data_IF_491193189589
#
_entry.id   IF_491193189589
#
_cell.length_a   1.000
_cell.length_b   1.000
_cell.length_c   1.000
_cell.angle_alpha   90.00
_cell.angle_beta   90.00
_cell.angle_gamma   90.00
#
_symmetry.space_group_name_H-M   'P 1'
#
loop_
_entity.id
_entity.type
_entity.pdbx_description
1 polymer ?
#
# COMPACT_ATOMS: atom_id res chain seq x y z
N UNK A 1 -23.67 36.68 -60.05
CA UNK A 1 -24.08 35.04 -59.75
C UNK A 1 -23.90 35.93 -58.31
N UNK A 2 -25.19 35.48 -57.88
CA UNK A 2 -24.99 35.43 -55.91
C UNK A 2 -24.57 34.20 -55.36
N UNK A 3 -23.98 34.86 -54.40
CA UNK A 3 -23.38 33.93 -53.57
C UNK A 3 -23.74 32.34 -53.00
N UNK A 4 -25.15 32.34 -53.38
CA UNK A 4 -26.26 31.14 -53.38
C UNK A 4 -26.42 30.15 -54.01
N UNK A 5 -25.41 30.76 -55.49
CA UNK A 5 -26.07 29.86 -56.47
C UNK A 5 -24.07 29.21 -56.37
N UNK A 6 -23.57 29.59 -56.07
CA UNK A 6 -22.45 28.82 -55.70
C UNK A 6 -22.27 27.55 -55.15
N UNK A 7 -23.29 27.38 -53.85
CA UNK A 7 -22.92 26.35 -52.62
C UNK A 7 -24.28 25.58 -53.35
N UNK A 8 -25.19 26.03 -54.32
CA UNK A 8 -26.14 24.68 -55.28
C UNK A 8 -25.13 23.79 -55.83
N UNK A 9 -24.15 24.58 -56.35
CA UNK A 9 -23.54 23.43 -57.67
C UNK A 9 -22.41 22.74 -56.69
N UNK A 10 -21.98 23.16 -55.51
CA UNK A 10 -21.01 22.33 -54.84
C UNK A 10 -21.82 20.85 -54.19
N UNK A 11 -22.73 21.38 -53.92
CA UNK A 11 -23.96 20.15 -52.94
C UNK A 11 -23.77 19.26 -54.25
N UNK A 12 -24.30 19.18 -55.31
CA UNK A 12 -24.01 18.09 -56.62
C UNK A 12 -23.02 17.92 -57.74
N UNK A 13 -21.86 18.37 -56.90
CA UNK A 13 -20.68 18.00 -58.33
C UNK A 13 -19.98 16.98 -57.84
N UNK A 14 -20.56 15.87 -58.76
CA UNK A 14 -19.92 14.48 -58.36
C UNK A 14 -19.04 14.32 -59.76
N UNK A 15 -17.64 13.92 -59.30
CA UNK A 15 -16.64 14.12 -59.96
C UNK A 15 -16.31 12.76 -60.76
N UNK A 16 -17.20 12.87 -62.21
CA UNK A 16 -16.61 11.96 -63.32
C UNK A 16 -15.34 10.68 -62.80
N UNK A 17 -15.81 9.70 -63.18
CA UNK A 17 -14.77 9.10 -63.09
C UNK A 17 -13.40 9.26 -63.60
N UNK A 18 -13.56 9.84 -65.25
CA UNK A 18 -12.04 10.16 -66.22
C UNK A 18 -11.61 11.63 -65.05
N UNK A 19 -12.51 12.59 -64.38
CA UNK A 19 -11.75 14.01 -63.67
C UNK A 19 -11.25 13.17 -62.37
N UNK A 20 -11.95 11.92 -62.01
CA UNK A 20 -11.36 11.26 -60.36
C UNK A 20 -9.86 10.88 -60.85
N UNK A 21 -9.82 10.30 -62.31
CA UNK A 21 -8.29 9.64 -62.69
C UNK A 21 -7.19 10.59 -63.03
N UNK A 22 -7.87 11.78 -63.59
CA UNK A 22 -6.90 12.84 -63.65
C UNK A 22 -6.36 13.43 -62.33
N UNK A 23 -7.58 13.95 -61.62
CA UNK A 23 -6.85 14.57 -60.05
C UNK A 23 -6.04 13.44 -59.34
N UNK A 24 -6.49 11.80 -59.53
CA UNK A 24 -5.31 10.89 -58.85
C UNK A 24 -3.97 11.17 -59.36
N UNK A 25 -3.80 11.32 -60.97
CA UNK A 25 -2.98 11.31 -61.71
C UNK A 25 -2.12 12.34 -61.17
N UNK A 26 -2.57 13.65 -60.88
CA UNK A 26 -1.91 14.84 -60.79
C UNK A 26 -1.61 14.44 -58.77
N UNK A 27 -2.18 14.07 -58.37
CA UNK A 27 -1.31 14.19 -57.20
C UNK A 27 -0.66 12.93 -56.54
N UNK A 28 -0.86 11.72 -57.83
CA UNK A 28 0.28 11.15 -57.40
C UNK A 28 1.67 11.66 -57.89
N UNK A 29 1.35 12.59 -58.96
CA UNK A 29 2.79 13.37 -59.65
C UNK A 29 3.57 14.78 -58.89
N UNK A 30 2.52 14.62 -58.33
CA UNK A 30 2.78 15.67 -56.91
C UNK A 30 3.37 15.12 -55.83
N UNK A 31 2.85 13.98 -55.24
CA UNK A 31 3.08 13.20 -54.06
C UNK A 31 4.83 12.85 -54.53
N UNK A 32 5.90 13.30 -54.64
CA UNK A 32 6.83 12.80 -54.12
C UNK A 32 7.01 11.79 -53.19
N UNK A 33 7.85 10.48 -53.70
CA UNK A 33 7.95 9.89 -52.04
C UNK A 33 9.44 10.59 -51.74
N UNK A 34 8.48 11.78 -50.19
CA UNK A 34 9.73 11.74 -49.46
C UNK A 34 10.29 10.61 -49.15
N UNK A 35 11.32 9.66 -49.48
CA UNK A 35 11.77 8.74 -48.58
C UNK A 35 12.47 9.84 -47.24
N UNK A 36 11.72 9.53 -46.11
CA UNK A 36 12.33 9.73 -45.00
C UNK A 36 13.70 8.75 -44.89
N UNK A 37 14.85 8.83 -45.35
CA UNK A 37 15.74 8.34 -44.86
C UNK A 37 16.05 9.02 -43.57
N UNK A 38 15.58 7.70 -42.66
CA UNK A 38 16.17 7.56 -41.14
C UNK A 38 17.89 7.28 -41.47
N UNK A 39 18.28 8.38 -40.97
CA UNK A 39 19.79 8.50 -41.08
C UNK A 39 20.39 7.09 -40.03
N UNK A 40 20.32 6.17 -40.68
CA UNK A 40 21.16 5.22 -39.65
C UNK A 40 22.53 5.79 -38.89
N UNK A 41 22.85 6.74 -39.15
CA UNK A 41 23.94 7.50 -38.32
C UNK A 41 23.17 8.12 -37.42
N UNK A 42 21.86 9.19 -37.29
CA UNK A 42 21.41 9.61 -36.31
C UNK A 42 20.95 8.72 -35.25
N UNK A 43 20.24 7.27 -35.81
CA UNK A 43 19.80 6.45 -35.29
C UNK A 43 20.73 5.63 -34.10
N UNK A 44 21.78 5.07 -34.95
CA UNK A 44 23.28 4.89 -34.17
C UNK A 44 23.60 5.61 -33.57
N UNK A 45 23.73 7.57 -33.35
CA UNK A 45 24.41 7.66 -32.82
C UNK A 45 23.25 8.08 -31.88
N UNK A 46 22.10 7.95 -31.56
CA UNK A 46 20.88 8.17 -30.65
C UNK A 46 21.28 6.84 -29.62
N UNK A 47 21.13 5.63 -29.76
CA UNK A 47 21.47 4.41 -29.25
C UNK A 47 22.41 4.55 -28.85
N UNK A 48 23.68 5.37 -28.98
CA UNK A 48 24.99 5.19 -28.43
C UNK A 48 24.99 5.97 -26.92
N UNK A 49 24.21 6.92 -27.49
CA UNK A 49 24.00 8.20 -26.48
C UNK A 49 22.83 8.16 -25.36
N UNK A 50 21.83 6.93 -25.50
CA UNK A 50 21.17 6.14 -24.71
C UNK A 50 21.82 5.08 -24.17
N UNK A 51 23.18 4.44 -24.54
CA UNK A 51 23.62 3.04 -23.94
C UNK A 51 24.74 3.84 -23.14
N UNK A 52 25.03 4.88 -23.55
CA UNK A 52 26.41 5.78 -22.39
C UNK A 52 25.61 6.49 -21.03
N UNK A 53 24.25 6.62 -21.43
CA UNK A 53 23.78 7.34 -20.27
C UNK A 53 22.81 6.12 -19.61
N UNK A 54 22.44 5.47 -20.00
CA UNK A 54 22.18 4.15 -19.38
C UNK A 54 23.24 3.50 -18.65
N UNK A 55 24.30 3.36 -18.97
CA UNK A 55 25.60 2.71 -18.26
C UNK A 55 25.78 3.20 -17.33
N UNK A 56 26.00 4.76 -17.57
CA UNK A 56 26.30 5.72 -16.26
C UNK A 56 24.99 5.96 -15.26
N UNK A 57 23.98 5.87 -15.31
CA UNK A 57 22.93 5.76 -14.40
C UNK A 57 22.93 4.56 -13.80
N UNK A 58 23.26 3.64 -14.83
CA UNK A 58 23.52 1.76 -14.29
C UNK A 58 24.80 2.23 -12.63
N UNK A 59 25.80 2.57 -13.02
CA UNK A 59 26.78 3.27 -12.16
C UNK A 59 26.61 3.54 -11.09
N UNK A 60 25.62 4.93 -11.76
CA UNK A 60 25.28 5.70 -9.92
C UNK A 60 24.38 5.05 -9.66
N UNK A 61 23.52 3.97 -10.26
CA UNK A 61 22.29 3.33 -9.25
C UNK A 61 23.09 2.40 -8.08
N UNK A 62 24.10 1.73 -8.91
CA UNK A 62 25.11 0.34 -8.15
C UNK A 62 25.89 1.64 -6.76
N UNK A 63 26.50 2.32 -6.83
CA UNK A 63 27.00 3.08 -5.80
C UNK A 63 26.08 3.35 -5.02
N UNK A 64 24.63 4.49 -5.66
CA UNK A 64 23.64 4.71 -4.23
C UNK A 64 23.32 3.67 -4.19
N UNK A 65 23.13 2.20 -4.38
CA UNK A 65 22.57 1.35 -3.42
C UNK A 65 23.24 0.93 -3.10
N UNK A 66 24.57 0.51 -2.92
CA UNK A 66 25.71 0.16 -2.17
C UNK A 66 25.72 1.09 -0.79
N UNK A 67 25.59 2.55 -1.15
CA UNK A 67 25.47 3.70 0.35
C UNK A 67 24.61 3.06 0.88
N UNK A 68 23.10 2.81 0.56
CA UNK A 68 21.74 2.51 0.78
C UNK A 68 21.94 1.39 1.59
N UNK A 69 22.51 0.57 1.17
CA UNK A 69 22.53 -0.88 1.71
C UNK A 69 23.29 -0.67 2.98
N UNK A 70 24.58 0.18 2.76
CA UNK A 70 25.07 0.17 4.49
C UNK A 70 24.42 1.14 5.03
N UNK A 71 23.88 2.35 4.58
CA UNK A 71 23.09 2.50 5.75
C UNK A 71 22.01 1.62 6.40
N UNK A 72 21.59 0.98 5.90
CA UNK A 72 20.46 0.17 6.96
C UNK A 72 20.53 -0.01 8.26
N UNK A 73 22.34 -0.43 8.16
CA UNK A 73 22.51 -1.19 9.79
C UNK A 73 23.27 0.14 10.78
N UNK A 74 23.52 1.66 9.76
CA UNK A 74 23.74 2.47 10.48
C UNK A 74 22.96 2.63 11.60
N UNK A 75 23.66 2.87 13.26
CA UNK A 75 23.23 4.05 14.09
C UNK A 75 23.35 5.16 14.18
N UNK A 76 22.10 5.78 15.06
CA UNK A 76 22.41 7.06 16.02
C UNK A 76 23.85 7.52 15.88
N UNK A 77 24.11 8.62 15.44
CA UNK A 77 25.53 8.78 15.47
C UNK A 77 26.67 8.55 14.01
N UNK A 78 26.06 7.41 13.15
CA UNK A 78 27.17 7.29 12.11
C UNK A 78 26.73 8.06 10.93
N UNK A 79 27.97 8.40 10.49
CA UNK A 79 27.39 9.17 9.06
C UNK A 79 26.44 8.99 8.29
N UNK A 80 26.27 7.61 8.20
CA UNK A 80 25.45 6.97 6.94
C UNK A 80 23.64 7.01 7.89
N UNK A 81 23.93 7.27 9.22
CA UNK A 81 22.59 7.20 9.02
C UNK A 81 21.74 8.29 8.82
N UNK A 82 21.78 9.34 8.62
CA UNK A 82 21.06 10.40 7.35
C UNK A 82 20.42 9.63 6.49
N UNK A 83 21.31 8.88 5.61
CA UNK A 83 20.73 7.95 4.16
C UNK A 83 19.70 7.25 4.85
N UNK A 84 19.89 6.58 5.99
CA UNK A 84 18.83 5.68 6.34
C UNK A 84 17.81 6.17 6.81
N UNK A 85 17.63 7.61 7.23
CA UNK A 85 16.16 8.09 8.12
C UNK A 85 15.62 8.81 6.82
N UNK A 86 16.63 9.30 6.57
CA UNK A 86 16.02 10.86 4.70
C UNK A 86 15.86 9.96 4.16
N UNK A 87 16.60 8.94 3.66
CA UNK A 87 16.14 8.32 2.66
C UNK A 87 15.68 7.30 1.96
N UNK A 88 16.20 6.13 2.25
CA UNK A 88 15.74 4.84 2.68
C UNK A 88 14.29 4.77 3.30
N UNK A 89 14.68 4.89 4.83
CA UNK A 89 12.80 4.90 5.43
C UNK A 89 11.84 5.77 4.08
N UNK A 90 12.30 6.98 3.87
CA UNK A 90 10.97 7.74 2.90
C UNK A 90 10.87 7.07 1.97
N UNK A 91 11.77 6.46 1.34
CA UNK A 91 11.27 5.33 0.25
C UNK A 91 10.40 4.88 0.37
N UNK A 92 10.72 3.75 1.42
CA UNK A 92 9.48 2.85 2.02
C UNK A 92 8.29 3.35 2.27
N UNK A 93 8.55 4.34 2.52
CA UNK A 93 7.18 5.05 3.23
C UNK A 93 6.10 5.50 1.71
N UNK A 94 7.03 5.97 0.88
CA UNK A 94 6.33 6.59 -0.47
C UNK A 94 5.39 4.95 -1.22
N UNK A 95 6.35 4.01 -1.26
CA UNK A 95 6.28 2.87 -1.87
C UNK A 95 4.98 1.87 -0.68
N UNK A 96 4.64 2.05 0.81
CA UNK A 96 3.53 1.67 1.14
C UNK A 96 2.20 2.08 0.80
N UNK A 97 1.69 1.57 -0.55
CA UNK A 97 0.77 2.25 -1.03
C UNK A 97 -0.37 1.79 -0.63
N UNK A 98 -1.02 0.85 0.09
CA UNK A 98 -1.91 0.57 1.10
C UNK A 98 -2.08 0.48 2.34
N UNK A 99 -3.28 1.03 3.09
CA UNK A 99 -3.39 1.35 4.61
C UNK A 99 -2.45 0.71 5.29
N UNK A 100 -2.64 -1.16 5.08
CA UNK A 100 -1.87 -2.16 5.88
C UNK A 100 -0.81 -2.54 5.52
N UNK A 101 -0.23 -1.75 4.38
CA UNK A 101 1.34 -1.74 3.92
C UNK A 101 1.79 -0.53 4.83
N UNK A 102 1.25 0.68 4.72
CA UNK A 102 1.25 1.83 5.30
C UNK A 102 1.57 1.59 7.00
N UNK A 103 0.88 0.61 7.58
CA UNK A 103 0.49 0.25 8.94
C UNK A 103 1.93 -0.66 9.31
N UNK A 104 2.04 -1.53 8.50
CA UNK A 104 3.07 -2.72 8.69
C UNK A 104 4.60 -2.29 8.80
N UNK A 105 4.45 -0.91 7.63
CA UNK A 105 6.27 -0.30 7.91
C UNK A 105 5.97 0.73 9.09
N UNK A 106 5.17 1.31 9.78
CA UNK A 106 4.92 2.13 10.51
C UNK A 106 5.34 1.33 11.53
N UNK A 107 5.15 -0.05 11.94
CA UNK A 107 5.14 -0.87 13.23
C UNK A 107 6.56 -1.36 13.05
N UNK A 108 7.14 -1.46 11.60
CA UNK A 108 8.10 -2.19 11.83
C UNK A 108 9.28 -0.76 12.03
N UNK A 109 9.17 0.39 11.38
CA UNK A 109 10.38 1.26 11.76
C UNK A 109 10.28 2.09 13.36
N UNK A 110 9.31 0.88 14.32
CA UNK A 110 9.43 1.92 15.41
C UNK A 110 9.96 0.53 16.54
N UNK A 111 9.72 -0.43 15.76
CA UNK A 111 10.44 -1.56 16.55
C UNK A 111 12.62 -1.19 16.27
N UNK A 112 12.82 -1.05 14.72
CA UNK A 112 14.34 -0.60 14.42
C UNK A 112 14.37 0.66 15.28
N UNK A 113 13.96 1.33 16.06
CA UNK A 113 14.34 2.72 16.78
C UNK A 113 14.24 2.07 18.07
N UNK A 114 13.94 0.98 18.65
CA UNK A 114 14.39 0.21 19.88
C UNK A 114 15.26 -0.71 19.87
N UNK A 115 15.45 -1.59 18.20
CA UNK A 115 16.54 -2.16 18.04
C UNK A 115 17.93 -1.01 17.93
N UNK A 116 17.64 0.07 17.53
CA UNK A 116 19.38 0.71 17.59
C UNK A 116 19.43 1.21 18.95
N UNK A 117 18.56 1.34 19.85
CA UNK A 117 18.39 2.09 20.92
C UNK A 117 19.45 0.91 21.82
N UNK A 118 18.64 -0.55 21.48
CA UNK A 118 19.49 -1.98 22.09
C UNK A 118 21.16 -2.17 21.53
N UNK A 119 21.14 -1.91 20.91
CA UNK A 119 22.73 -2.16 20.29
C UNK A 119 23.52 -0.56 20.57
N UNK A 120 22.89 0.37 20.66
CA UNK A 120 23.59 1.24 21.37
C UNK A 120 24.15 1.32 22.57
N UNK A 121 23.28 0.48 23.58
CA UNK A 121 22.98 0.64 24.98
C UNK A 121 23.99 -0.39 24.84
N UNK A 122 23.71 -1.50 24.28
CA UNK A 122 25.04 -3.00 24.24
C UNK A 122 26.36 -2.73 23.93
N UNK A 123 26.89 -1.74 23.32
CA UNK A 123 27.78 -1.45 22.48
C UNK A 123 28.32 -0.42 23.92
N UNK A 124 27.94 0.25 24.77
CA UNK A 124 28.24 1.15 25.42
C UNK A 124 28.25 2.97 25.07
N UNK A 125 27.95 2.65 24.20
CA UNK A 125 28.09 4.06 23.11
C UNK A 125 27.00 5.26 23.25
N UNK A 126 25.73 4.70 23.93
CA UNK A 126 24.86 5.32 24.51
C UNK A 126 24.77 6.47 25.35
N UNK A 127 25.08 7.84 24.41
CA UNK A 127 25.19 8.99 25.61
C UNK A 127 23.61 9.89 25.12
N UNK A 128 23.98 10.81 26.04
CA UNK A 128 22.20 11.73 25.91
C UNK A 128 21.80 12.18 25.00
N UNK A 129 22.77 12.86 24.02
CA UNK A 129 21.79 13.06 22.50
C UNK A 129 21.38 12.20 21.88
N UNK A 130 22.12 10.76 21.69
CA UNK A 130 21.70 9.93 21.18
C UNK A 130 20.47 9.34 21.70
N UNK A 131 20.89 8.84 23.16
CA UNK A 131 19.39 8.54 23.60
C UNK A 131 17.84 10.01 23.47
N UNK A 132 18.17 11.25 23.35
CA UNK A 132 17.43 12.30 23.48
C UNK A 132 16.42 12.11 21.52
N UNK A 133 17.81 11.98 20.85
CA UNK A 133 17.89 11.68 19.08
C UNK A 133 16.38 10.34 18.92
N UNK A 134 16.82 9.11 19.61
CA UNK A 134 16.26 8.07 19.51
C UNK A 134 15.07 8.03 19.96
N UNK A 135 14.49 8.72 21.54
CA UNK A 135 13.17 8.84 21.88
C UNK A 135 12.38 9.95 21.45
N UNK A 136 12.84 10.77 20.77
CA UNK A 136 12.14 11.71 19.90
C UNK A 136 11.33 10.91 18.55
N UNK A 137 12.74 9.74 17.88
CA UNK A 137 12.21 9.52 17.24
C UNK A 137 11.34 8.10 17.25
N UNK A 138 11.06 7.43 18.18
CA UNK A 138 10.79 6.47 19.29
C UNK A 138 9.26 7.27 19.06
N UNK A 139 9.22 8.44 19.50
CA UNK A 139 7.82 8.68 20.02
C UNK A 139 6.62 9.07 18.80
N UNK A 140 7.33 9.66 17.48
CA UNK A 140 7.74 9.88 16.55
C UNK A 140 6.93 8.44 15.65
N UNK A 141 7.68 7.35 15.47
CA UNK A 141 7.38 6.47 14.82
C UNK A 141 5.90 5.95 15.32
N UNK A 142 6.02 5.49 16.88
CA UNK A 142 4.69 4.78 17.50
C UNK A 142 3.75 6.05 17.20
N UNK A 143 3.24 7.23 17.20
CA UNK A 143 2.62 8.07 16.94
C UNK A 143 1.50 7.61 15.25
N UNK A 144 2.85 7.97 14.26
CA UNK A 144 2.33 7.49 12.98
C UNK A 144 1.66 5.86 12.85
N UNK A 145 2.48 4.89 13.75
CA UNK A 145 2.07 3.40 13.66
C UNK A 145 0.63 3.50 14.45
N UNK A 146 0.41 4.21 15.65
CA UNK A 146 -1.24 4.65 16.18
C UNK A 146 -1.71 5.21 15.05
N UNK A 147 -1.23 5.78 14.20
CA UNK A 147 -2.30 6.47 13.42
C UNK A 147 -2.82 5.58 11.96
N UNK A 148 -1.56 5.29 11.28
CA UNK A 148 -1.80 4.62 10.42
C UNK A 148 -3.27 2.92 10.62
N UNK A 149 -2.56 2.27 12.01
CA UNK A 149 -3.52 1.36 12.27
C UNK A 149 -5.12 1.88 12.79
N UNK A 150 -5.07 3.52 13.17
CA UNK A 150 -6.63 3.64 13.37
C UNK A 150 -7.08 4.14 12.10
N UNK A 151 -6.58 4.11 10.72
CA UNK A 151 -7.08 4.37 9.35
C UNK A 151 -7.33 2.93 9.13
N UNK A 152 -6.33 2.42 8.70
CA UNK A 152 -6.69 0.50 8.34
C UNK A 152 -8.02 -0.13 9.23
N UNK A 153 -8.20 0.54 10.66
CA UNK A 153 -9.44 0.22 11.39
C UNK A 153 -11.00 0.12 10.76
N UNK A 154 -10.61 1.43 10.17
CA UNK A 154 -11.86 1.81 9.22
C UNK A 154 -12.18 0.88 8.03
N UNK A 155 -11.05 0.43 7.62
CA UNK A 155 -11.39 -0.36 6.43
C UNK A 155 -11.21 -1.88 6.45
N UNK A 156 -9.80 -2.36 7.54
CA UNK A 156 -9.52 -3.71 7.58
C UNK A 156 -9.86 -3.93 9.47
N UNK A 157 -11.03 -3.54 9.77
CA UNK A 157 -10.77 -4.16 11.68
C UNK A 157 -10.19 -5.25 12.11
N UNK A 158 -10.33 -5.93 11.39
CA UNK A 158 -9.32 -7.48 12.07
C UNK A 158 -8.05 -7.25 11.61
N UNK A 159 -7.75 -6.57 10.45
CA UNK A 159 -6.12 -6.29 10.53
C UNK A 159 -5.47 -5.38 11.35
N UNK A 160 -6.34 -4.39 11.61
CA UNK A 160 -5.73 -3.24 12.27
C UNK A 160 -5.25 -3.91 13.86
N UNK A 161 -6.33 -4.68 14.20
CA UNK A 161 -6.35 -5.86 15.57
C UNK A 161 -5.15 -6.31 15.38
N UNK A 162 -4.80 -7.08 14.78
CA UNK A 162 -3.58 -7.91 14.31
C UNK A 162 -2.18 -6.71 14.52
N UNK A 163 -2.52 -5.65 13.94
CA UNK A 163 -1.28 -4.63 14.24
C UNK A 163 -0.92 -4.12 15.58
N UNK A 164 -1.68 -3.89 15.70
CA UNK A 164 -1.61 -3.71 16.95
C UNK A 164 -1.18 -4.04 18.05
N UNK A 165 -1.60 -5.78 17.93
CA UNK A 165 -1.24 -6.80 18.84
C UNK A 165 0.10 -6.50 18.67
N UNK A 166 0.78 -6.64 17.04
CA UNK A 166 1.65 -7.22 17.00
C UNK A 166 3.02 -5.78 17.60
N UNK A 167 2.54 -4.32 17.40
CA UNK A 167 2.90 -3.08 18.12
C UNK A 167 3.06 -3.22 19.37
N UNK A 168 1.85 -3.55 20.29
CA UNK A 168 2.08 -4.06 21.92
C UNK A 168 3.08 -5.12 22.47
N UNK A 169 2.80 -6.15 21.59
CA UNK A 169 3.91 -7.36 21.56
C UNK A 169 5.22 -7.04 21.40
N UNK A 170 5.72 -6.43 20.76
CA UNK A 170 7.56 -5.83 20.34
C UNK A 170 7.56 -4.83 21.23
N UNK A 171 6.77 -4.32 21.52
CA UNK A 171 7.22 -2.97 22.46
C UNK A 171 7.41 -4.11 24.26
N UNK A 172 6.53 -4.74 24.41
CA UNK A 172 6.89 -5.82 25.55
C UNK A 172 8.42 -6.23 25.32
N UNK A 173 8.60 -6.74 24.54
CA UNK A 173 9.52 -7.33 24.03
C UNK A 173 10.85 -6.81 24.17
N UNK A 174 10.78 -5.53 23.64
CA UNK A 174 11.94 -4.58 23.91
C UNK A 174 12.30 -4.28 25.17
N UNK A 175 11.05 -3.83 25.59
CA UNK A 175 10.84 -3.25 27.53
C UNK A 175 11.67 -4.19 28.01
N UNK A 176 11.49 -5.28 27.83
CA UNK A 176 12.31 -6.54 28.72
C UNK A 176 13.30 -6.91 28.27
N UNK A 177 13.92 -6.30 27.13
CA UNK A 177 15.58 -6.35 26.58
C UNK A 177 16.20 -5.45 26.95
N UNK A 178 15.53 -4.11 27.04
CA UNK A 178 16.47 -2.68 27.76
C UNK A 178 16.27 -2.76 28.93
N UNK A 179 15.42 -3.47 29.90
CA UNK A 179 15.54 -3.71 31.32
C UNK A 179 16.93 -4.53 31.94
N UNK A 180 17.06 -5.50 30.98
CA UNK A 180 17.91 -6.80 31.03
C UNK A 180 19.30 -6.04 30.59
N UNK A 181 19.45 -5.14 30.00
CA UNK A 181 20.62 -3.90 29.33
C UNK A 181 21.15 -3.34 30.38
N UNK A 182 20.01 -2.61 31.12
CA UNK A 182 20.29 -1.48 32.60
C UNK A 182 20.71 -2.17 33.53
N UNK A 183 20.05 -3.64 33.87
CA UNK A 183 20.86 -4.03 34.98
C UNK A 183 22.27 -4.91 34.53
N UNK A 184 22.61 -5.07 33.51
CA UNK A 184 23.57 -5.47 33.11
C UNK A 184 25.10 -4.23 32.33
N UNK A 185 24.85 -2.78 32.59
CA UNK A 185 25.17 -1.84 31.57
C UNK A 185 24.63 -0.41 32.78
N UNK A 186 25.83 -0.69 33.98
CA UNK A 186 25.41 0.12 34.81
C UNK A 186 25.86 1.76 34.25
N UNK A 187 26.15 1.85 33.47
CA UNK A 187 27.39 3.31 32.65
C UNK A 187 26.46 4.21 31.62
N UNK A 188 25.35 3.19 31.22
CA UNK A 188 24.49 3.76 30.24
C UNK A 188 23.09 3.29 30.52
N UNK A 189 22.83 2.50 31.98
CA UNK A 189 21.54 2.45 33.12
C UNK A 189 20.99 3.97 32.99
N UNK A 190 21.43 5.02 33.37
CA UNK A 190 20.28 6.28 33.75
C UNK A 190 19.50 6.39 32.51
N UNK A 191 20.37 6.66 31.11
CA UNK A 191 19.86 6.87 29.54
C UNK A 191 18.83 5.80 29.57
N UNK A 192 19.30 4.29 29.44
CA UNK A 192 17.74 3.40 29.13
C UNK A 192 16.49 3.35 30.13
N UNK A 193 16.71 4.22 31.03
CA UNK A 193 15.47 4.10 32.11
C UNK A 193 14.61 5.22 31.85
N UNK A 194 15.28 6.46 31.41
CA UNK A 194 14.16 7.43 30.77
C UNK A 194 13.57 6.73 29.36
N UNK A 195 14.24 6.20 28.47
CA UNK A 195 13.32 5.50 27.44
C UNK A 195 12.40 4.38 27.51
N UNK A 196 12.77 3.90 29.09
CA UNK A 196 11.66 2.93 29.37
C UNK A 196 10.39 3.39 29.63
N UNK A 197 10.77 4.78 30.17
CA UNK A 197 9.06 5.00 30.49
C UNK A 197 8.65 5.11 29.45
N UNK A 198 9.09 6.17 28.52
CA UNK A 198 8.50 6.34 27.00
C UNK A 198 7.84 4.85 26.85
N UNK A 199 8.76 3.57 26.37
CA UNK A 199 8.27 2.65 25.72
C UNK A 199 6.91 1.88 26.87
N UNK A 200 6.65 1.94 27.83
CA UNK A 200 5.64 1.97 28.62
C UNK A 200 4.24 2.66 28.60
N UNK A 201 4.88 3.54 28.62
CA UNK A 201 3.22 4.91 28.44
C UNK A 201 3.11 4.37 27.04
N UNK A 202 4.06 3.74 26.05
CA UNK A 202 3.18 3.61 25.00
C UNK A 202 2.52 2.35 24.23
N UNK A 203 3.31 1.69 25.10
CA UNK A 203 2.42 0.46 25.57
C UNK A 203 1.41 0.50 26.06
N UNK A 204 1.37 0.77 26.89
CA UNK A 204 -0.62 1.05 27.49
C UNK A 204 -1.18 1.68 26.24
N UNK A 205 -0.36 2.65 25.47
CA UNK A 205 -1.46 3.71 24.91
C UNK A 205 -2.25 2.29 23.39
N UNK A 206 -0.98 1.80 23.10
CA UNK A 206 -0.98 0.62 21.95
C UNK A 206 -2.41 -0.68 22.43
N UNK A 207 -1.99 -0.42 23.74
CA UNK A 207 -3.02 -1.57 24.27
C UNK A 207 -4.10 -1.20 24.69
N UNK A 208 -4.66 0.12 25.35
CA UNK A 208 -5.87 0.57 24.64
C UNK A 208 -6.12 0.49 23.55
N UNK A 209 -5.68 1.40 22.64
CA UNK A 209 -6.26 0.99 21.27
C UNK A 209 -6.35 -0.24 20.75
N UNK A 210 -5.52 -1.20 21.01
CA UNK A 210 -5.71 -3.07 20.63
C UNK A 210 -7.32 -3.19 21.46
N UNK A 211 -7.51 -3.00 22.57
CA UNK A 211 -8.56 -3.41 23.66
C UNK A 211 -10.09 -2.79 22.67
N UNK A 212 -9.43 -1.28 22.31
CA UNK A 212 -10.92 -0.34 21.73
C UNK A 212 -11.53 -1.61 20.63
N UNK A 213 -10.43 -1.61 19.45
CA UNK A 213 -10.85 -2.31 18.31
C UNK A 213 -10.83 -4.18 18.67
N UNK A 214 -10.48 -4.51 19.67
CA UNK A 214 -11.31 -6.48 20.41
C UNK A 214 -12.38 -6.08 20.23
N UNK A 215 -13.30 -4.85 21.42
CA UNK A 215 -14.58 -4.20 21.56
C UNK A 215 -15.30 -4.41 20.52
N UNK A 216 -15.10 -3.50 19.73
CA UNK A 216 -15.56 -3.01 18.23
C UNK A 216 -16.02 -4.34 17.55
N UNK A 217 -14.46 -5.29 17.12
CA UNK A 217 -14.89 -6.60 16.37
C UNK A 217 -16.09 -7.38 17.43
N UNK A 218 -16.00 -8.11 18.50
CA UNK A 218 -17.11 -8.49 19.37
C UNK A 218 -18.27 -8.00 18.64
N UNK A 219 -18.29 -6.27 19.07
CA UNK A 219 -19.72 -6.00 19.24
C UNK A 219 -20.43 -6.25 17.66
N UNK A 220 -19.69 -6.28 16.43
CA UNK A 220 -20.17 -6.02 15.05
C UNK A 220 -19.82 -7.73 14.66
N UNK A 221 -19.76 -8.04 15.93
CA UNK A 221 -19.76 -10.39 15.38
C UNK A 221 -21.11 -10.22 15.88
N UNK A 222 -21.75 -9.87 17.18
CA UNK A 222 -22.94 -9.96 17.81
C UNK A 222 -24.17 -9.56 17.22
N UNK A 223 -24.01 -8.73 16.42
CA UNK A 223 -24.86 -7.59 15.64
C UNK A 223 -25.38 -8.40 14.24
N UNK A 224 -24.32 -9.36 13.56
CA UNK A 224 -24.71 -10.03 12.39
C UNK A 224 -25.09 -11.65 13.00
N UNK A 225 -24.47 -12.12 13.85
CA UNK A 225 -25.38 -13.22 14.51
C UNK A 225 -26.85 -12.89 15.29
N UNK A 226 -27.28 -11.77 15.84
CA UNK A 226 -28.59 -11.19 16.12
C UNK A 226 -29.47 -11.25 14.53
N UNK A 227 -28.60 -10.52 13.46
CA UNK A 227 -29.60 -10.53 12.41
C UNK A 227 -29.72 -11.81 11.62
N UNK A 228 -28.61 -12.40 11.60
CA UNK A 228 -28.98 -13.97 10.91
C UNK A 228 -30.29 -14.59 11.60
N UNK A 229 -30.15 -14.76 13.07
CA UNK A 229 -31.05 -15.54 14.21
C UNK A 229 -33.06 -14.87 13.36
N UNK A 230 -32.46 -13.61 13.26
CA UNK A 230 -34.37 -12.46 12.78
C UNK A 230 -34.45 -13.27 11.39
N UNK A 231 -33.27 -13.46 10.95
CA UNK A 231 -33.67 -14.23 8.87
C UNK A 231 -34.30 -14.86 9.18
N UNK A 232 -33.68 -16.04 9.87
CA UNK A 232 -34.72 -17.49 9.50
C UNK A 232 -36.13 -17.49 10.51
N UNK A 233 -36.82 -16.81 11.35
CA UNK A 233 -37.89 -16.76 11.76
C UNK A 233 -39.08 -16.30 11.09
N UNK A 234 -39.21 -15.83 9.90
CA UNK A 234 -40.37 -15.27 9.03
C UNK A 234 -40.70 -15.90 7.68
N UNK A 235 -40.20 -17.28 7.29
CA UNK A 235 -40.53 -18.18 6.60
C UNK A 235 -41.18 -19.09 6.36
N UNK A 236 -41.96 -19.15 7.60
CA UNK A 236 -43.44 -20.28 7.78
C UNK A 236 -44.50 -19.94 8.49
N UNK A 237 -45.58 -18.93 7.32
CA UNK A 237 -46.95 -19.67 7.53
C UNK A 237 -47.45 -18.37 6.47
N UNK A 238 -47.84 -18.99 5.56
CA UNK A 238 -48.94 -18.51 4.74
C UNK A 238 -49.15 -19.53 3.34
N UNK A 239 -49.54 -20.76 3.13
CA UNK A 239 -49.78 -21.41 2.23
C UNK A 239 -51.62 -20.75 1.83
N UNK A 240 -51.95 -20.15 0.37
CA UNK A 240 -53.35 -19.86 0.67
C UNK A 240 -54.06 -21.17 0.18
N UNK A 241 -55.32 -21.10 0.56
CA UNK A 241 -56.30 -22.23 0.33
C UNK A 241 -56.98 -21.58 -0.73
N UNK A 242 -56.73 -22.22 -1.85
CA UNK A 242 -57.64 -22.28 -3.21
C UNK A 242 -58.39 -23.15 -3.55
N UNK A 243 -59.97 -23.10 -3.17
CA UNK A 243 -61.35 -24.08 -3.32
C UNK A 243 -61.38 -23.94 -4.71
N UNK A 244 -61.56 -25.21 -5.57
CA UNK A 244 -62.72 -25.51 -6.34
C UNK A 244 -62.27 -26.51 -7.17
N UNK A 245 -62.88 -28.04 -6.41
CA UNK A 245 -64.34 -29.33 -7.04
C UNK A 245 -63.69 -29.69 -8.31
N UNK A 246 -63.19 -30.62 -8.61
CA UNK A 246 -63.89 -31.45 -9.29
C UNK A 246 -63.81 -33.76 -9.08
N UNK A 247 -64.23 -34.08 -8.93
CA UNK A 247 -64.58 -35.78 -9.43
C UNK A 247 -63.61 -36.72 -9.43
N UNK A 248 -64.01 -37.69 -8.45
CA UNK A 248 -64.02 -39.26 -9.17
C UNK A 248 -63.23 -40.15 -9.56
N UNK A 249 -62.78 -41.22 -8.73
CA UNK A 249 -62.63 -42.25 -9.44
C UNK A 249 -61.22 -43.40 -9.45
N UNK A 250 -60.27 -43.84 -8.40
CA UNK A 250 -60.67 -44.91 -8.92
C UNK A 250 -58.49 -45.64 -9.32
N UNK A 251 -58.90 -47.05 -8.23
CA UNK A 251 -57.75 -47.59 -8.10
C UNK A 251 -56.64 -47.74 -8.04
N UNK A 252 -56.14 -48.64 -6.83
CA UNK A 252 -55.27 -49.80 -6.96
C UNK A 252 -53.25 -48.96 -7.20
N UNK A 253 -52.73 -49.45 -5.94
CA UNK A 253 -52.22 -50.61 -5.19
C UNK A 253 -50.59 -50.59 -5.94
N UNK A 254 -49.85 -51.36 -5.25
CA UNK A 254 -48.39 -51.84 -5.53
C UNK A 254 -47.48 -50.68 -5.82
N UNK A 255 -46.54 -50.97 -4.47
CA UNK A 255 -45.17 -52.06 -4.18
C UNK A 255 -44.05 -51.66 -4.86
N UNK A 256 -43.15 -51.88 -4.41
CA UNK A 256 -41.50 -52.14 -4.51
C UNK A 256 -39.97 -50.98 -4.86
N UNK A 257 -39.90 -50.53 -4.09
CA UNK A 257 -38.16 -51.50 -4.41
C UNK A 257 -37.64 -51.25 -5.44
N UNK A 258 -36.68 -50.26 -5.30
CA UNK A 258 -35.46 -50.61 -4.66
C UNK A 258 -34.77 -49.33 -4.34
#
# INVERSE_FOLDING_TARGET
MKYKDMQFHMKHAVLTPEEKNSLRQELLSHMRPSHVEYSSFAYARFLRVVRVAAVGFASVALVGVGISYAAEHALPGDVLYVMKVDVNERVRTWVALSRQAEAEWSVARTMRRLEELERLAVAGDLNDALRDQIATRLEQDTEEANKAIGSLKKEQMVVAADASSRLESSLRVHERMLVQVAEERADVSSQIHVILDTVRKKTESVSEMRQEIEKEIADAQKDVSVKEVITEDTSTTSVPLLEETHEETGSKEAKNEI
#
